data_IF_626479223149
#
_entry.id   IF_626479223149
#
_cell.length_a   1.000
_cell.length_b   1.000
_cell.length_c   1.000
_cell.angle_alpha   90.00
_cell.angle_beta   90.00
_cell.angle_gamma   90.00
#
_symmetry.space_group_name_H-M   'P 1'
#
loop_
_entity.id
_entity.type
_entity.pdbx_description
1 polymer ?
#
# COMPACT_ATOMS: atom_id res chain seq x y z
N UNK A 1 -22.63 -38.14 16.86
CA UNK A 1 -23.55 -37.08 16.13
C UNK A 1 -22.30 -36.64 14.76
N UNK A 2 -22.68 -36.43 13.64
CA UNK A 2 -22.17 -36.74 12.48
C UNK A 2 -22.33 -34.97 12.96
N UNK A 3 -21.41 -33.76 12.49
CA UNK A 3 -21.14 -32.70 12.55
C UNK A 3 -21.37 -32.36 11.02
N UNK A 4 -22.56 -32.06 10.72
CA UNK A 4 -22.11 -31.46 9.04
C UNK A 4 -21.63 -30.13 9.06
N UNK A 5 -20.57 -29.97 8.56
CA UNK A 5 -20.12 -28.96 8.03
C UNK A 5 -20.89 -27.72 6.89
N UNK A 6 -20.94 -26.82 7.70
CA UNK A 6 -21.26 -26.28 6.35
C UNK A 6 -20.57 -25.91 5.41
N UNK A 7 -21.11 -25.67 4.14
CA UNK A 7 -20.11 -25.13 2.61
C UNK A 7 -20.65 -24.23 2.53
N UNK A 8 -19.87 -23.06 3.34
CA UNK A 8 -19.39 -21.55 3.82
C UNK A 8 -18.98 -20.37 3.54
N UNK A 9 -17.49 -20.59 3.00
CA UNK A 9 -16.14 -19.85 3.02
C UNK A 9 -15.46 -19.58 1.84
N UNK A 10 -15.88 -20.87 0.60
CA UNK A 10 -15.31 -20.57 -0.62
C UNK A 10 -15.30 -19.71 -1.12
N UNK A 11 -16.03 -18.31 -1.18
CA UNK A 11 -16.61 -17.32 -1.93
C UNK A 11 -15.79 -16.25 -2.11
N UNK A 12 -15.65 -16.22 -0.80
CA UNK A 12 -15.28 -14.77 0.41
C UNK A 12 -13.65 -14.66 -0.11
N UNK A 13 -13.13 -15.98 0.42
CA UNK A 13 -11.55 -15.71 0.23
C UNK A 13 -11.08 -16.20 -1.64
N UNK A 14 -11.70 -16.91 -2.64
CA UNK A 14 -11.72 -16.26 -3.77
C UNK A 14 -11.69 -14.74 -4.82
N UNK A 15 -12.76 -14.06 -3.90
CA UNK A 15 -12.92 -12.83 -4.02
C UNK A 15 -11.76 -11.71 -3.72
N UNK A 16 -10.92 -12.03 -2.49
CA UNK A 16 -9.84 -11.33 -1.63
C UNK A 16 -8.45 -11.81 -2.59
N UNK A 17 -8.58 -12.78 -2.98
CA UNK A 17 -7.47 -12.72 -4.06
C UNK A 17 -7.54 -12.34 -5.35
N UNK A 18 -8.46 -12.18 -6.11
CA UNK A 18 -8.78 -11.34 -7.05
C UNK A 18 -8.26 -9.80 -6.79
N UNK A 19 -8.96 -9.55 -5.34
CA UNK A 19 -9.10 -8.39 -5.44
C UNK A 19 -7.30 -7.50 -5.37
N UNK A 20 -6.66 -8.70 -5.00
CA UNK A 20 -4.82 -8.65 -4.74
C UNK A 20 -4.23 -8.49 -6.15
N UNK A 21 -4.98 -9.59 -7.00
CA UNK A 21 -4.39 -9.31 -8.15
C UNK A 21 -4.79 -8.32 -9.16
N UNK A 22 -5.85 -8.44 -8.64
CA UNK A 22 -6.60 -6.42 -9.73
C UNK A 22 -5.26 -5.56 -9.29
N UNK A 23 -4.94 -5.55 -7.86
CA UNK A 23 -4.58 -4.26 -7.08
C UNK A 23 -2.95 -3.97 -8.04
N UNK A 24 -2.81 -5.55 -7.99
CA UNK A 24 -1.00 -5.86 -8.69
C UNK A 24 -1.19 -4.79 -9.89
N UNK A 25 -1.82 -5.44 -10.96
CA UNK A 25 -1.79 -4.71 -12.25
C UNK A 25 -2.47 -2.97 -12.23
N UNK A 26 -3.20 -3.27 -11.63
CA UNK A 26 -3.44 -1.33 -11.54
C UNK A 26 -2.38 -0.75 -11.11
N UNK A 27 -1.30 -1.52 -9.93
CA UNK A 27 0.03 -0.79 -9.62
C UNK A 27 1.13 -0.67 -10.36
N UNK A 28 1.16 -1.72 -11.58
CA UNK A 28 2.01 -2.33 -12.63
C UNK A 28 1.72 -1.05 -13.18
N UNK A 29 0.63 -0.84 -13.66
CA UNK A 29 0.51 0.21 -15.01
C UNK A 29 0.84 1.57 -14.27
N UNK A 30 -0.04 2.20 -13.07
CA UNK A 30 0.27 3.51 -12.31
C UNK A 30 2.16 3.59 -12.35
N UNK A 31 2.81 2.24 -11.79
CA UNK A 31 4.07 2.70 -12.12
C UNK A 31 5.17 3.47 -13.58
N UNK A 32 4.35 2.35 -14.65
CA UNK A 32 4.65 2.68 -16.06
C UNK A 32 4.32 3.87 -16.31
N UNK A 33 2.87 4.87 -15.82
CA UNK A 33 2.66 5.85 -15.85
C UNK A 33 3.25 6.93 -15.39
N UNK A 34 4.08 6.81 -14.35
CA UNK A 34 4.87 7.57 -13.19
C UNK A 34 3.67 8.43 -12.50
N UNK A 35 2.14 7.78 -12.19
CA UNK A 35 1.51 8.32 -11.14
C UNK A 35 1.25 7.94 -10.08
N UNK A 36 2.36 7.32 -10.02
CA UNK A 36 2.42 6.59 -7.92
C UNK A 36 3.26 7.87 -7.26
N UNK A 37 2.82 7.88 -5.87
CA UNK A 37 3.41 8.78 -5.11
C UNK A 37 3.88 7.47 -4.05
N UNK A 38 4.94 7.70 -3.45
CA UNK A 38 6.07 6.67 -2.68
C UNK A 38 6.32 7.29 -1.62
N UNK A 39 6.01 6.82 -0.19
CA UNK A 39 6.34 7.05 0.97
C UNK A 39 5.27 7.94 1.31
N UNK A 40 5.44 7.61 2.96
CA UNK A 40 4.52 7.59 3.73
C UNK A 40 4.10 9.28 3.87
N UNK A 41 5.37 10.33 3.82
CA UNK A 41 5.33 11.42 4.12
C UNK A 41 4.90 12.21 2.45
N UNK A 42 5.64 11.96 1.43
CA UNK A 42 5.42 12.10 0.47
C UNK A 42 3.63 12.02 -0.04
N UNK A 43 3.23 10.86 0.32
CA UNK A 43 1.63 10.76 0.13
C UNK A 43 0.61 11.85 0.99
N UNK A 44 1.02 12.24 2.27
CA UNK A 44 0.62 13.04 3.48
C UNK A 44 0.80 14.12 2.32
N UNK A 45 2.11 14.48 2.14
CA UNK A 45 2.13 16.07 1.72
C UNK A 45 1.52 16.64 0.18
N UNK A 46 1.21 15.41 -0.29
CA UNK A 46 0.32 15.17 -1.45
C UNK A 46 -1.05 15.69 -1.00
N UNK A 47 -1.49 14.34 0.09
CA UNK A 47 -2.65 14.65 0.09
C UNK A 47 -3.31 16.53 1.10
N UNK A 48 -2.38 16.70 1.43
CA UNK A 48 -2.57 18.03 1.92
C UNK A 48 -2.44 19.13 0.70
N UNK A 49 -1.93 19.07 -0.50
CA UNK A 49 -1.90 20.33 -1.36
C UNK A 49 -3.13 20.13 -2.40
N UNK A 50 -3.28 18.72 -2.38
CA UNK A 50 -3.97 17.91 -3.88
C UNK A 50 -4.80 16.91 -3.50
N UNK A 51 -5.71 16.92 -2.72
CA UNK A 51 -6.40 15.39 -2.54
C UNK A 51 -7.33 15.04 -3.55
N UNK A 52 -7.94 16.04 -3.76
CA UNK A 52 -9.30 15.47 -5.45
C UNK A 52 -8.10 15.10 -6.52
N UNK A 53 -7.17 14.64 -6.63
CA UNK A 53 -6.24 14.03 -7.51
C UNK A 53 -5.65 12.49 -7.09
N UNK A 54 -6.13 12.36 -5.78
CA UNK A 54 -5.48 10.89 -5.27
C UNK A 54 -6.70 9.95 -5.16
N UNK A 55 -6.79 8.99 -6.23
CA UNK A 55 -8.01 7.88 -5.82
C UNK A 55 -7.79 6.65 -5.23
N UNK A 56 -6.61 6.06 -4.90
CA UNK A 56 -6.71 5.34 -4.15
C UNK A 56 -5.48 5.44 -3.19
N UNK A 57 -5.45 5.17 -1.90
CA UNK A 57 -3.96 5.15 -0.82
C UNK A 57 -3.83 3.84 -0.33
N UNK A 58 -2.53 3.53 -0.96
CA UNK A 58 -1.90 1.74 -0.35
C UNK A 58 -1.11 2.35 1.12
N UNK A 59 -1.27 1.41 2.58
CA UNK A 59 -0.65 1.40 3.72
C UNK A 59 -0.19 -0.17 3.38
N UNK A 60 1.24 -0.37 3.34
CA UNK A 60 2.07 -1.32 3.14
C UNK A 60 2.81 -1.71 4.57
N UNK A 61 2.48 -2.81 5.10
CA UNK A 61 2.89 -2.76 6.73
C UNK A 61 3.21 -3.81 6.94
N UNK A 62 4.17 -4.69 6.76
CA UNK A 62 4.51 -6.35 7.51
C UNK A 62 4.71 -6.11 8.80
N UNK A 63 4.73 -7.32 9.35
CA UNK A 63 4.31 -7.39 10.85
C UNK A 63 5.71 -7.00 11.86
N UNK A 64 6.89 -7.00 11.09
CA UNK A 64 7.86 -6.46 11.55
C UNK A 64 8.27 -4.57 11.78
N UNK A 65 7.38 -4.09 10.48
CA UNK A 65 6.65 -2.82 10.96
C UNK A 65 5.98 -2.00 11.58
N UNK A 66 4.98 -3.29 12.78
CA UNK A 66 3.96 -3.40 13.73
C UNK A 66 4.79 -2.41 15.24
N UNK A 67 5.79 -2.64 15.23
CA UNK A 67 6.65 -2.43 16.45
C UNK A 67 6.79 -0.84 16.39
N UNK A 68 6.87 -0.05 14.66
CA UNK A 68 7.33 1.40 14.73
C UNK A 68 6.28 2.16 14.96
N UNK A 69 6.43 2.82 16.26
CA UNK A 69 4.97 3.91 16.70
C UNK A 69 5.20 5.02 15.70
N UNK A 70 5.86 5.37 14.90
CA UNK A 70 6.09 7.14 14.22
C UNK A 70 5.50 6.46 13.18
N UNK A 71 5.42 5.08 12.60
CA UNK A 71 4.77 4.66 11.51
C UNK A 71 3.31 4.50 11.59
N UNK A 72 3.04 3.97 12.56
CA UNK A 72 1.40 3.46 12.62
C UNK A 72 0.76 4.77 13.48
N UNK A 73 1.74 5.96 13.97
CA UNK A 73 0.96 7.16 13.87
C UNK A 73 0.43 8.12 12.55
N UNK A 74 1.99 7.83 11.44
CA UNK A 74 1.67 8.31 10.36
C UNK A 74 0.24 7.60 9.82
N UNK A 75 0.39 6.48 9.78
CA UNK A 75 -0.87 5.25 9.05
C UNK A 75 -2.01 5.69 9.32
N UNK A 76 -2.18 5.61 10.92
CA UNK A 76 -3.82 6.54 11.42
C UNK A 76 -3.56 7.98 11.07
N UNK A 77 -2.69 8.98 10.98
CA UNK A 77 -3.36 10.24 10.30
C UNK A 77 -3.82 10.04 8.49
N UNK A 78 -3.17 9.33 8.11
CA UNK A 78 -3.03 9.14 6.60
C UNK A 78 -4.86 8.62 6.36
N UNK A 79 -5.19 7.33 7.09
CA UNK A 79 -5.93 6.78 7.23
C UNK A 79 -7.33 7.63 7.45
N UNK A 80 -7.15 8.73 8.89
CA UNK A 80 -8.22 9.83 9.12
C UNK A 80 -8.50 10.50 7.97
N UNK A 81 -7.56 11.35 7.19
CA UNK A 81 -7.49 11.88 6.34
C UNK A 81 -8.48 11.67 5.55
N UNK A 82 -7.86 10.30 4.26
CA UNK A 82 -8.47 9.60 3.43
C UNK A 82 -9.79 9.56 3.79
N UNK A 83 -10.59 8.97 5.14
CA UNK A 83 -11.51 8.66 5.12
C UNK A 83 -12.76 9.81 5.49
N UNK A 84 -11.96 10.92 5.79
CA UNK A 84 -12.59 12.44 6.00
C UNK A 84 -13.09 12.40 4.34
N UNK A 85 -12.19 12.37 3.29
CA UNK A 85 -11.97 13.11 2.01
C UNK A 85 -12.85 12.23 1.31
N UNK A 86 -13.25 11.27 1.21
CA UNK A 86 -13.68 10.34 0.41
C UNK A 86 -12.76 9.26 -0.03
N UNK A 87 -11.31 9.10 0.04
CA UNK A 87 -10.59 8.65 -0.70
C UNK A 87 -10.29 6.96 0.07
N UNK A 88 -10.82 6.18 -1.25
CA UNK A 88 -10.20 4.77 -1.23
C UNK A 88 -8.91 4.23 -0.31
N UNK A 89 -8.84 3.78 0.87
CA UNK A 89 -7.57 3.02 1.45
C UNK A 89 -7.53 1.78 1.38
N UNK A 90 -6.42 1.08 1.47
CA UNK A 90 -6.35 -0.01 1.47
C UNK A 90 -4.79 -0.77 1.99
N UNK A 91 -5.07 -1.56 3.08
CA UNK A 91 -4.17 -1.89 3.93
C UNK A 91 -3.38 -3.46 4.07
N UNK A 92 -2.54 -3.47 3.06
CA UNK A 92 -1.73 -4.81 2.55
C UNK A 92 -0.87 -4.99 4.48
N UNK A 93 -1.34 -6.15 4.81
CA UNK A 93 -0.03 -6.36 5.88
C UNK A 93 0.70 -7.52 5.48
N UNK A 94 0.46 -7.83 4.00
CA UNK A 94 1.61 -8.56 2.98
C UNK A 94 2.51 -7.86 2.23
N UNK A 95 3.12 -6.52 2.51
CA UNK A 95 3.53 -6.16 1.21
C UNK A 95 4.98 -6.62 0.40
N UNK A 96 5.45 -7.84 1.06
CA UNK A 96 6.53 -8.90 0.82
C UNK A 96 5.99 -9.97 0.00
N UNK A 97 4.99 -10.10 -0.75
CA UNK A 97 4.20 -11.11 -1.49
C UNK A 97 4.05 -10.66 -2.89
N UNK A 98 4.38 -9.35 -3.16
CA UNK A 98 3.82 -9.19 -4.28
C UNK A 98 4.91 -9.92 -5.75
N UNK A 99 3.92 -10.30 -6.64
CA UNK A 99 4.85 -11.14 -7.71
C UNK A 99 4.88 -10.52 -8.73
N UNK A 100 4.67 -8.88 -8.76
CA UNK A 100 5.52 -8.19 -9.99
C UNK A 100 7.01 -7.44 -9.19
N UNK A 101 8.00 -8.17 -10.08
CA UNK A 101 9.40 -7.54 -9.50
C UNK A 101 9.82 -6.27 -9.36
N UNK A 102 9.29 -5.69 -10.03
CA UNK A 102 9.54 -4.09 -9.95
C UNK A 102 8.83 -3.41 -8.63
N UNK A 103 7.77 -3.76 -8.55
CA UNK A 103 7.02 -3.63 -7.35
C UNK A 103 7.68 -4.20 -5.89
N UNK A 104 8.16 -5.35 -6.27
CA UNK A 104 9.24 -5.61 -5.18
C UNK A 104 10.11 -4.82 -4.57
N UNK A 105 11.14 -4.67 -5.55
CA UNK A 105 11.96 -4.15 -5.36
C UNK A 105 12.09 -2.66 -4.73
N UNK A 106 10.75 -1.68 -5.32
CA UNK A 106 10.43 -0.68 -4.92
C UNK A 106 10.05 -0.80 -3.53
N UNK A 107 9.42 -1.39 -3.09
CA UNK A 107 9.05 -1.78 -1.75
C UNK A 107 10.25 -2.41 -0.86
N UNK A 108 11.40 -3.00 -1.35
CA UNK A 108 12.35 -3.34 -0.58
C UNK A 108 13.07 -1.90 -0.31
N UNK A 109 13.54 -1.11 -1.57
CA UNK A 109 14.32 0.17 -1.44
C UNK A 109 13.59 1.35 -0.54
N UNK A 110 11.99 1.02 -0.22
CA UNK A 110 11.61 2.14 0.69
C UNK A 110 11.86 1.59 1.97
N UNK A 111 11.57 0.17 2.07
CA UNK A 111 11.99 -0.22 3.52
C UNK A 111 13.60 -0.01 3.69
N UNK A 112 14.04 -0.09 2.92
CA UNK A 112 16.36 0.05 3.18
C UNK A 112 16.06 1.42 3.41
N UNK A 113 15.61 2.19 2.71
CA UNK A 113 15.71 4.12 3.27
C UNK A 113 15.12 4.64 4.77
N UNK A 114 14.04 3.90 4.80
CA UNK A 114 13.55 4.09 6.13
C UNK A 114 14.53 3.41 7.43
N UNK A 115 14.89 2.37 6.74
CA UNK A 115 15.84 1.80 8.78
C UNK A 115 17.10 2.87 8.84
N UNK A 116 17.15 2.94 6.94
CA UNK A 116 18.69 4.11 7.02
C UNK A 116 17.89 5.65 7.58
N UNK A 117 16.91 6.07 8.50
CA UNK A 117 16.49 7.53 8.71
C UNK A 117 15.96 8.23 7.47
N UNK A 118 15.74 7.49 6.63
CA UNK A 118 15.27 8.12 5.21
C UNK A 118 13.87 8.19 4.89
N UNK A 119 13.16 8.70 5.28
CA UNK A 119 11.67 8.61 4.96
C UNK A 119 11.10 8.69 3.89
N UNK A 120 11.92 9.70 3.15
CA UNK A 120 11.80 10.45 1.66
C UNK A 120 13.07 9.73 0.55
N UNK A 121 12.40 8.52 0.51
CA UNK A 121 13.77 8.19 -0.48
C UNK A 121 13.40 8.77 -2.22
N UNK A 122 14.72 9.60 -2.32
CA UNK A 122 14.90 10.20 -3.46
C UNK A 122 15.14 9.34 -4.25
N UNK A 123 13.63 9.14 -5.45
CA UNK A 123 14.72 7.89 -6.31
C UNK A 123 14.61 9.00 -7.80
N UNK A 124 15.63 9.52 -8.13
CA UNK A 124 15.48 9.88 -9.19
C UNK A 124 15.52 8.63 -10.85
N UNK A 125 14.38 8.84 -10.99
CA UNK A 125 13.74 8.14 -12.34
C UNK A 125 14.79 8.49 -13.51
N UNK A 126 15.26 7.77 -14.69
CA UNK A 126 15.84 7.77 -15.65
C UNK A 126 15.31 9.33 -16.37
N UNK A 127 15.59 10.13 -16.71
CA UNK A 127 15.04 11.20 -17.88
C UNK A 127 15.24 10.16 -19.16
N UNK A 128 13.55 10.29 -20.40
CA UNK A 128 13.51 9.51 -21.39
C UNK A 128 13.98 10.46 -22.35
#
# INVERSE_FOLDING_TARGET
MTLEELPGDHRTAGRMEQAGDALEEVLSKALSQRSLTLGVYEAAKLLNVDPDNVVLCLLAADEEEAGDAALQIHFTLIQAFCCENDINILRNPHASQWKDPALSQLMCFCRESRYMDQWVPVINLPER
#
